data_IF_399060400462
#
_entry.id   IF_399060400462
#
_cell.length_a   1.000
_cell.length_b   1.000
_cell.length_c   1.000
_cell.angle_alpha   90.00
_cell.angle_beta   90.00
_cell.angle_gamma   90.00
#
_symmetry.space_group_name_H-M   'P 1'
#
loop_
_entity.id
_entity.type
_entity.pdbx_description
1 polymer ?
#
# COMPACT_ATOMS: atom_id res chain seq x y z
N UNK A 1 -17.42 -9.61 -10.64
CA UNK A 1 -17.56 -10.30 -9.04
C UNK A 1 -16.60 -9.12 -8.49
N UNK A 2 -17.26 -8.30 -7.52
CA UNK A 2 -16.51 -6.99 -6.94
C UNK A 2 -15.46 -8.09 -5.32
N UNK A 3 -14.50 -8.67 -5.36
CA UNK A 3 -13.47 -9.06 -4.56
C UNK A 3 -13.69 -8.73 -3.20
N UNK A 4 -15.03 -9.19 -1.52
CA UNK A 4 -14.61 -8.44 -0.77
C UNK A 4 -13.23 -8.89 0.19
N UNK A 5 -13.52 -7.78 0.81
CA UNK A 5 -11.96 -7.47 1.49
C UNK A 5 -11.65 -8.75 3.14
N UNK A 6 -11.61 -9.71 2.33
CA UNK A 6 -11.50 -10.79 3.56
C UNK A 6 -10.56 -10.50 4.49
N UNK A 7 -10.13 -10.61 5.61
CA UNK A 7 -9.67 -10.71 6.82
C UNK A 7 -8.75 -11.96 6.47
N UNK A 8 -7.33 -12.07 7.43
CA UNK A 8 -6.39 -13.24 7.44
C UNK A 8 -6.89 -14.07 8.70
N UNK A 9 -7.22 -15.27 8.16
CA UNK A 9 -7.21 -16.11 9.25
C UNK A 9 -6.14 -17.20 9.33
N UNK A 10 -6.12 -17.94 10.77
CA UNK A 10 -5.04 -18.48 10.94
C UNK A 10 -5.25 -20.49 10.27
N UNK A 11 -6.42 -20.51 9.67
CA UNK A 11 -6.58 -21.74 8.91
C UNK A 11 -6.42 -21.46 7.62
N UNK A 12 -5.67 -20.28 7.37
CA UNK A 12 -5.10 -20.02 6.07
C UNK A 12 -3.54 -21.07 5.44
N UNK A 13 -3.36 -21.95 4.84
CA UNK A 13 -2.67 -22.62 3.64
C UNK A 13 -1.36 -22.05 4.17
N UNK A 14 -1.17 -20.64 4.01
CA UNK A 14 -0.11 -19.80 3.76
C UNK A 14 -0.08 -18.56 4.75
N UNK A 15 -0.89 -18.87 6.43
CA UNK A 15 -0.30 -18.15 7.52
C UNK A 15 0.81 -18.65 7.97
N UNK A 16 1.39 -18.09 8.75
CA UNK A 16 2.81 -18.11 9.39
C UNK A 16 2.67 -17.21 10.28
N UNK A 17 3.56 -17.49 11.40
CA UNK A 17 4.16 -16.75 12.81
C UNK A 17 5.64 -16.18 12.13
N UNK A 18 6.05 -15.46 12.56
CA UNK A 18 7.32 -15.06 11.80
C UNK A 18 8.17 -16.20 12.58
N UNK A 19 9.50 -16.49 11.90
CA UNK A 19 10.20 -17.22 12.37
C UNK A 19 9.33 -19.26 12.98
N UNK A 20 8.89 -19.16 11.77
CA UNK A 20 7.87 -20.32 11.37
C UNK A 20 7.41 -21.13 12.87
N UNK A 21 7.54 -19.75 13.90
CA UNK A 21 6.87 -20.84 15.25
C UNK A 21 5.25 -21.04 15.18
N UNK A 22 4.73 -20.62 14.13
CA UNK A 22 3.27 -20.80 14.52
C UNK A 22 3.01 -22.83 14.88
N UNK A 23 2.45 -22.83 15.75
CA UNK A 23 1.68 -23.81 16.71
C UNK A 23 0.39 -23.93 16.70
N UNK A 24 -0.20 -24.78 16.63
CA UNK A 24 -1.84 -25.50 16.97
C UNK A 24 -1.63 -25.88 18.41
N UNK A 25 -2.29 -25.25 19.17
CA UNK A 25 -2.88 -25.75 20.49
C UNK A 25 -3.98 -26.18 19.77
N UNK A 26 -4.56 -27.65 20.04
CA UNK A 26 -5.67 -28.05 19.22
C UNK A 26 -6.28 -27.31 18.36
N UNK A 27 -7.96 -25.80 18.55
CA UNK A 27 -7.83 -25.51 17.38
C UNK A 27 -7.60 -24.14 17.26
N UNK A 28 -6.82 -23.81 18.21
CA UNK A 28 -6.44 -22.43 18.24
C UNK A 28 -4.85 -22.32 17.69
N UNK A 29 -4.79 -21.22 16.52
CA UNK A 29 -3.38 -20.91 16.47
C UNK A 29 -2.49 -20.34 17.47
N UNK A 30 -1.50 -20.61 17.63
CA UNK A 30 -0.34 -20.04 18.39
C UNK A 30 1.12 -19.55 18.17
N UNK A 31 1.41 -18.49 18.30
CA UNK A 31 2.75 -17.87 17.68
C UNK A 31 3.50 -18.48 18.84
N UNK A 32 4.13 -19.23 19.02
CA UNK A 32 5.34 -19.69 20.17
C UNK A 32 6.66 -18.13 20.47
N UNK A 33 6.94 -17.23 18.97
CA UNK A 33 7.97 -16.37 19.17
C UNK A 33 7.22 -15.11 20.03
N UNK A 34 5.75 -15.23 20.23
CA UNK A 34 4.87 -14.02 20.68
C UNK A 34 4.32 -14.63 22.23
N UNK A 35 4.31 -15.61 22.24
CA UNK A 35 3.20 -16.23 23.74
C UNK A 35 2.17 -16.45 23.55
N UNK A 36 1.56 -16.12 22.11
CA UNK A 36 0.03 -15.21 21.97
C UNK A 36 -0.58 -16.19 20.78
N UNK A 37 -2.16 -16.45 21.72
CA UNK A 37 -3.15 -16.83 20.89
C UNK A 37 -3.46 -16.17 19.67
N UNK A 38 -3.61 -16.61 18.90
CA UNK A 38 -3.12 -16.03 17.12
C UNK A 38 -4.89 -16.13 16.71
N UNK A 39 -5.54 -14.99 16.63
CA UNK A 39 -6.91 -15.56 15.90
C UNK A 39 -6.96 -14.27 14.57
N UNK A 40 -5.70 -14.53 14.04
CA UNK A 40 -5.61 -14.68 12.32
C UNK A 40 -4.86 -13.29 12.49
N UNK A 41 -5.70 -12.70 11.68
CA UNK A 41 -4.62 -11.16 11.05
C UNK A 41 -4.01 -9.97 12.26
N UNK A 42 -5.28 -10.16 13.51
CA UNK A 42 -4.68 -9.09 14.92
C UNK A 42 -3.43 -9.53 15.27
N UNK A 43 -3.11 -10.28 15.16
CA UNK A 43 -1.45 -10.91 16.01
C UNK A 43 -0.44 -10.44 15.42
N UNK A 44 0.19 -10.39 16.73
CA UNK A 44 1.59 -8.81 16.61
C UNK A 44 2.83 -9.72 15.59
N UNK A 45 2.98 -10.52 15.71
CA UNK A 45 3.97 -11.55 14.57
C UNK A 45 3.09 -12.36 13.57
N UNK A 46 2.23 -12.36 13.48
CA UNK A 46 1.23 -12.84 11.70
C UNK A 46 2.49 -12.52 10.81
N UNK A 47 2.17 -13.03 9.53
CA UNK A 47 3.17 -13.28 8.46
C UNK A 47 2.56 -13.68 7.74
N UNK A 48 2.36 -14.18 6.22
CA UNK A 48 1.95 -14.45 5.20
C UNK A 48 3.21 -15.03 4.39
N UNK A 49 3.16 -16.66 4.21
CA UNK A 49 4.09 -17.15 3.29
C UNK A 49 4.65 -16.24 1.82
N UNK A 50 3.43 -15.54 1.14
CA UNK A 50 3.44 -15.00 0.05
C UNK A 50 3.59 -13.74 0.35
N UNK A 51 3.92 -12.85 1.25
CA UNK A 51 4.29 -11.77 1.57
C UNK A 51 2.98 -10.34 1.65
N UNK A 52 1.62 -11.16 1.67
CA UNK A 52 0.30 -10.74 1.15
C UNK A 52 -0.50 -10.08 2.70
N UNK A 53 0.35 -10.30 3.86
CA UNK A 53 -0.79 -9.68 4.92
C UNK A 53 -0.42 -8.34 5.65
N UNK A 54 -1.34 -7.47 4.98
CA UNK A 54 -1.17 -5.87 5.91
C UNK A 54 -0.86 -5.96 7.43
N UNK A 55 -0.81 -4.16 7.69
CA UNK A 55 -0.78 -4.34 8.82
C UNK A 55 -1.90 -3.97 9.81
N UNK A 56 -3.19 -4.20 9.34
CA UNK A 56 -4.81 -4.45 9.90
C UNK A 56 -5.00 -5.57 9.50
N UNK A 57 -4.06 -6.66 9.19
CA UNK A 57 -4.78 -8.03 9.26
C UNK A 57 -5.55 -8.49 8.22
N UNK A 58 -5.18 -7.62 7.03
CA UNK A 58 -6.06 -7.97 5.76
C UNK A 58 -5.14 -8.45 4.85
N UNK A 59 -6.13 -9.80 3.84
CA UNK A 59 -5.38 -10.03 3.18
C UNK A 59 -4.83 -9.65 1.63
N UNK A 60 -3.62 -9.35 1.78
CA UNK A 60 -3.25 -9.06 0.47
C UNK A 60 -3.74 -9.15 -0.78
N UNK A 61 -3.97 -10.75 -0.85
CA UNK A 61 -4.38 -12.01 -2.50
C UNK A 61 -5.84 -10.88 -2.63
N UNK A 62 -6.89 -10.15 -2.21
CA UNK A 62 -7.59 -9.92 -2.46
C UNK A 62 -7.81 -8.53 -2.72
N UNK A 63 -6.28 -7.61 -2.19
CA UNK A 63 -6.27 -6.35 -2.73
C UNK A 63 -5.92 -6.13 -3.60
N UNK A 64 -6.93 -5.90 -5.24
CA UNK A 64 -6.51 -5.50 -6.56
C UNK A 64 -6.10 -3.97 -6.44
N UNK A 65 -4.47 -4.00 -6.97
CA UNK A 65 -4.14 -2.55 -7.22
C UNK A 65 -5.00 -2.14 -8.14
N UNK A 66 -5.96 -0.41 -7.83
CA UNK A 66 -6.35 0.42 -8.26
C UNK A 66 -5.06 0.43 -9.22
N UNK A 67 -4.95 0.56 -10.06
CA UNK A 67 -3.82 1.56 -11.19
C UNK A 67 -4.79 2.58 -11.90
N UNK A 68 -5.34 3.78 -11.14
CA UNK A 68 -5.79 5.12 -11.56
C UNK A 68 -4.26 5.39 -12.84
N UNK A 69 -4.57 5.23 -13.74
CA UNK A 69 -3.70 5.43 -15.10
C UNK A 69 -3.20 6.51 -14.47
N UNK A 70 -2.18 6.61 -14.63
CA UNK A 70 -1.37 7.94 -15.38
C UNK A 70 -2.03 8.99 -15.62
N UNK A 71 -3.07 10.05 -15.58
CA UNK A 71 -3.57 11.51 -15.85
C UNK A 71 -1.97 11.69 -16.52
N UNK A 72 -1.56 11.44 -17.51
CA UNK A 72 -0.80 12.33 -18.28
C UNK A 72 -1.03 13.90 -17.83
N UNK A 73 -0.45 14.77 -17.25
CA UNK A 73 -1.00 15.72 -17.18
C UNK A 73 -1.28 16.58 -18.37
N UNK A 74 -2.22 17.00 -19.26
CA UNK A 74 -2.39 17.18 -20.37
C UNK A 74 -2.27 18.36 -20.15
N UNK A 75 -1.23 18.47 -21.34
CA UNK A 75 -0.50 19.91 -21.30
C UNK A 75 -0.91 20.99 -20.60
N UNK A 76 0.71 21.08 -19.77
CA UNK A 76 0.73 22.90 -19.46
C UNK A 76 0.29 23.37 -20.87
N UNK A 77 -0.64 24.17 -20.84
CA UNK A 77 -1.65 25.35 -21.52
C UNK A 77 -0.52 26.49 -21.69
N UNK A 78 0.76 25.84 -22.09
CA UNK A 78 1.29 27.09 -22.33
C UNK A 78 0.79 28.45 -23.01
N UNK A 79 0.06 29.66 -22.11
CA UNK A 79 -0.08 30.66 -22.33
C UNK A 79 0.94 31.39 -22.94
N UNK A 80 0.30 31.36 -24.31
CA UNK A 80 0.95 32.09 -25.51
C UNK A 80 0.60 33.76 -24.78
N UNK A 81 1.07 34.46 -23.96
CA UNK A 81 1.17 35.69 -23.34
C UNK A 81 2.16 36.42 -24.73
N UNK A 82 1.03 37.07 -25.82
CA UNK A 82 2.26 37.97 -26.64
C UNK A 82 2.05 39.01 -25.76
N UNK A 83 3.27 39.40 -25.22
CA UNK A 83 3.48 40.72 -24.45
C UNK A 83 4.04 41.55 -25.89
N UNK A 84 3.07 42.87 -25.83
CA UNK A 84 3.41 43.70 -26.52
C UNK A 84 4.75 44.85 -26.18
N UNK A 85 5.76 45.14 -27.16
CA UNK A 85 7.31 45.22 -27.44
C UNK A 85 7.93 46.01 -26.20
N UNK A 86 6.53 46.91 -25.57
CA UNK A 86 7.06 48.23 -24.38
C UNK A 86 7.09 47.50 -23.31
N UNK A 87 6.60 46.00 -23.14
CA UNK A 87 6.27 45.63 -21.43
C UNK A 87 7.93 44.51 -21.41
N UNK A 88 8.35 43.93 -22.37
CA UNK A 88 9.22 42.87 -22.30
C UNK A 88 10.79 43.48 -22.06
N UNK A 89 11.30 44.59 -22.15
CA UNK A 89 12.06 45.42 -22.09
C UNK A 89 12.21 45.35 -20.62
N UNK A 90 11.13 45.10 -19.62
CA UNK A 90 10.61 45.70 -18.12
C UNK A 90 11.64 44.59 -17.69
N UNK A 91 11.25 43.18 -18.18
CA UNK A 91 11.20 41.96 -17.47
C UNK A 91 12.59 41.26 -17.89
N UNK A 92 13.71 42.00 -18.43
CA UNK A 92 15.33 41.41 -19.27
C UNK A 92 15.73 42.07 -18.04
N UNK A 93 15.45 43.05 -16.66
CA UNK A 93 16.41 43.35 -16.04
C UNK A 93 16.44 42.74 -14.29
N UNK A 94 15.71 41.86 -14.45
CA UNK A 94 15.43 41.03 -13.11
C UNK A 94 15.42 39.76 -13.27
N UNK A 95 16.48 39.24 -13.54
CA UNK A 95 17.85 37.94 -13.63
C UNK A 95 18.02 37.51 -12.31
N UNK A 96 17.03 37.12 -11.61
CA UNK A 96 17.07 36.30 -10.57
C UNK A 96 17.92 34.79 -10.88
N UNK A 97 19.28 34.93 -10.62
CA UNK A 97 20.15 33.41 -10.31
C UNK A 97 19.39 32.27 -10.56
#
# INVERSE_FOLDING_TARGET
MAKTVEQCSPECDVFRCVQRSLTFQGRKAYCKFADDICTGGTCNFASCAKSKLFPKGVCGQTIRRKTSGYVEPEATEKLQIRLRGKILRRFRSDEIM
#
